data_IF_390538878319
#
_entry.id   IF_390538878319
#
_cell.length_a   1.000
_cell.length_b   1.000
_cell.length_c   1.000
_cell.angle_alpha   90.00
_cell.angle_beta   90.00
_cell.angle_gamma   90.00
#
_symmetry.space_group_name_H-M   'P 1'
#
loop_
_entity.id
_entity.type
_entity.pdbx_description
1 polymer ?
#
# COMPACT_ATOMS: atom_id res chain seq x y z
N UNK A 1 -4.50 -52.11 -11.56
CA UNK A 1 -5.03 -51.22 -12.51
C UNK A 1 -5.54 -51.96 -13.52
N UNK A 2 -6.90 -51.59 -14.24
CA UNK A 2 -7.78 -51.83 -15.51
C UNK A 2 -8.47 -51.18 -15.75
N UNK A 3 -8.83 -51.27 -17.04
CA UNK A 3 -9.67 -50.12 -18.06
C UNK A 3 -10.68 -51.21 -18.85
N UNK A 4 -11.83 -50.42 -18.58
CA UNK A 4 -12.92 -51.33 -19.34
C UNK A 4 -13.38 -50.34 -20.14
N UNK A 5 -13.67 -50.36 -21.51
CA UNK A 5 -14.44 -49.32 -22.31
C UNK A 5 -15.77 -50.30 -22.62
N UNK A 6 -16.85 -49.37 -22.61
CA UNK A 6 -17.84 -49.32 -22.81
C UNK A 6 -18.90 -49.00 -23.46
N UNK A 7 -19.59 -49.27 -24.76
CA UNK A 7 -21.10 -48.64 -25.47
C UNK A 7 -22.00 -49.56 -25.46
N UNK A 8 -22.68 -50.07 -26.35
CA UNK A 8 -23.69 -51.03 -26.12
C UNK A 8 -23.20 -52.29 -25.61
N UNK A 9 -21.74 -52.44 -25.31
CA UNK A 9 -21.00 -53.79 -24.94
C UNK A 9 -19.96 -53.13 -24.22
N UNK A 10 -19.38 -54.10 -23.79
CA UNK A 10 -18.32 -53.12 -23.03
C UNK A 10 -16.94 -54.71 -23.26
N UNK A 11 -15.62 -54.05 -22.93
CA UNK A 11 -14.40 -54.66 -23.38
C UNK A 11 -13.21 -54.48 -22.55
N UNK A 12 -12.61 -55.45 -22.15
CA UNK A 12 -11.08 -55.23 -21.28
C UNK A 12 -10.35 -54.52 -22.29
N UNK A 13 -9.80 -53.38 -22.12
CA UNK A 13 -8.55 -52.71 -22.50
C UNK A 13 -7.39 -52.76 -22.41
N UNK A 14 -7.34 -52.85 -20.80
CA UNK A 14 -6.41 -52.97 -20.16
C UNK A 14 -7.43 -54.41 -19.11
N UNK A 15 -6.64 -55.93 -18.90
CA UNK A 15 -7.07 -56.42 -17.54
C UNK A 15 -6.21 -55.78 -16.20
N UNK A 16 -7.18 -56.54 -15.57
CA UNK A 16 -6.65 -56.02 -14.35
C UNK A 16 -4.97 -56.48 -14.02
N UNK A 17 -4.21 -55.55 -13.62
CA UNK A 17 -2.51 -55.96 -13.92
C UNK A 17 -1.81 -54.76 -12.58
N UNK A 18 -0.73 -54.96 -12.46
CA UNK A 18 0.28 -54.35 -11.54
C UNK A 18 0.78 -53.46 -12.51
N UNK A 19 0.66 -51.67 -12.73
CA UNK A 19 0.93 -50.69 -13.23
C UNK A 19 2.72 -50.86 -13.50
N UNK A 20 3.15 -51.55 -13.76
CA UNK A 20 4.80 -51.42 -13.86
C UNK A 20 5.40 -50.59 -15.28
N UNK A 21 4.38 -51.32 -15.91
CA UNK A 21 4.16 -51.21 -17.58
C UNK A 21 3.21 -49.77 -17.87
N UNK A 22 3.63 -48.60 -17.42
CA UNK A 22 3.14 -47.09 -17.54
C UNK A 22 2.81 -46.64 -19.40
N UNK A 23 4.09 -47.31 -20.12
CA UNK A 23 3.70 -46.62 -21.74
C UNK A 23 2.60 -47.88 -22.20
N UNK A 24 2.91 -48.93 -21.90
CA UNK A 24 2.42 -49.99 -22.87
C UNK A 24 0.56 -49.95 -22.18
N UNK A 25 0.72 -49.45 -21.25
CA UNK A 25 -0.55 -49.18 -20.39
C UNK A 25 -1.55 -48.15 -21.49
N UNK A 26 -0.72 -46.96 -21.43
CA UNK A 26 -0.90 -45.83 -22.38
C UNK A 26 -1.17 -45.86 -23.52
N UNK A 27 -0.70 -47.05 -24.26
CA UNK A 27 -0.81 -47.22 -25.63
C UNK A 27 -2.00 -47.90 -25.58
N UNK A 28 -2.62 -48.69 -24.78
CA UNK A 28 -3.45 -49.58 -24.95
C UNK A 28 -4.67 -48.84 -24.92
N UNK A 29 -4.84 -47.81 -23.73
CA UNK A 29 -5.95 -46.73 -23.60
C UNK A 29 -5.50 -45.71 -24.60
N UNK A 30 -5.10 -45.56 -25.82
CA UNK A 30 -5.26 -44.63 -27.07
C UNK A 30 -6.01 -45.20 -28.15
N UNK A 31 -5.59 -46.49 -28.07
CA UNK A 31 -6.73 -47.84 -29.00
C UNK A 31 -8.28 -47.86 -28.95
N UNK A 32 -8.36 -47.20 -27.83
CA UNK A 32 -10.27 -47.04 -27.61
C UNK A 32 -11.18 -46.34 -28.33
N UNK A 33 -11.82 -46.96 -29.03
CA UNK A 33 -12.80 -46.73 -30.21
C UNK A 33 -13.49 -45.39 -29.96
N UNK A 34 -13.84 -44.33 -30.24
CA UNK A 34 -15.46 -44.11 -30.19
C UNK A 34 -16.42 -44.90 -30.84
N UNK A 35 -17.17 -45.27 -29.99
CA UNK A 35 -18.28 -46.41 -29.66
C UNK A 35 -20.25 -45.68 -29.90
N UNK A 36 -20.71 -45.82 -30.09
CA UNK A 36 -22.04 -45.64 -30.17
C UNK A 36 -23.19 -46.56 -29.02
N UNK A 37 -24.05 -45.29 -28.39
CA UNK A 37 -24.60 -46.30 -26.96
C UNK A 37 -23.63 -46.47 -25.50
N UNK A 38 -25.13 -46.72 -24.75
CA UNK A 38 -24.56 -46.44 -23.68
C UNK A 38 -25.12 -47.01 -22.58
N UNK A 39 -24.35 -48.51 -22.69
CA UNK A 39 -24.74 -49.63 -21.50
C UNK A 39 -24.18 -49.92 -20.46
N UNK A 40 -24.37 -49.25 -19.49
CA UNK A 40 -23.71 -49.05 -18.46
C UNK A 40 -23.40 -50.18 -17.26
N UNK A 41 -24.23 -50.85 -16.91
CA UNK A 41 -24.24 -51.99 -15.91
C UNK A 41 -23.42 -53.12 -16.15
N UNK A 42 -23.26 -53.74 -17.23
CA UNK A 42 -22.62 -54.70 -17.75
C UNK A 42 -21.30 -54.37 -17.19
N UNK A 43 -20.64 -53.10 -18.02
CA UNK A 43 -19.26 -53.05 -17.65
C UNK A 43 -18.82 -52.71 -16.26
N UNK A 44 -19.52 -51.94 -15.06
CA UNK A 44 -19.41 -52.04 -13.82
C UNK A 44 -19.68 -52.99 -12.94
N UNK A 45 -20.20 -54.16 -13.43
CA UNK A 45 -20.89 -55.34 -12.85
C UNK A 45 -19.28 -56.12 -12.92
N UNK A 46 -18.55 -56.10 -14.15
CA UNK A 46 -17.74 -56.81 -14.42
C UNK A 46 -16.68 -55.98 -13.92
N UNK A 47 -16.09 -54.75 -13.92
CA UNK A 47 -15.15 -53.68 -13.31
C UNK A 47 -15.67 -54.34 -11.75
N UNK A 48 -16.39 -54.05 -11.10
CA UNK A 48 -17.04 -54.75 -9.62
C UNK A 48 -16.39 -56.17 -9.16
N UNK A 49 -16.69 -56.99 -10.33
CA UNK A 49 -16.72 -58.91 -9.62
C UNK A 49 -14.92 -59.07 -10.09
N UNK A 50 -14.17 -58.38 -11.47
CA UNK A 50 -12.78 -58.36 -11.49
C UNK A 50 -12.25 -57.45 -10.08
N UNK A 51 -12.64 -56.58 -9.68
CA UNK A 51 -11.38 -55.82 -8.63
C UNK A 51 -12.12 -56.63 -6.96
N UNK A 52 -13.10 -57.75 -6.90
CA UNK A 52 -13.28 -58.23 -5.71
C UNK A 52 -11.94 -59.26 -5.95
N UNK A 53 -11.97 -60.16 -6.56
CA UNK A 53 -10.79 -61.02 -6.36
C UNK A 53 -9.52 -60.85 -6.70
N UNK A 54 -9.51 -59.14 -6.47
CA UNK A 54 -8.23 -58.84 -6.17
C UNK A 54 -7.38 -58.36 -4.71
N UNK A 55 -6.29 -59.41 -4.91
CA UNK A 55 -5.51 -59.13 -3.57
C UNK A 55 -5.18 -57.76 -3.03
N UNK A 56 -5.73 -56.44 -2.90
CA UNK A 56 -5.48 -55.30 -2.50
C UNK A 56 -6.00 -54.83 -1.64
N UNK A 57 -5.49 -53.76 -0.34
CA UNK A 57 -6.18 -53.47 0.31
C UNK A 57 -7.29 -52.05 0.54
N UNK A 58 -6.68 -51.98 -0.82
CA UNK A 58 -7.92 -50.43 -1.27
C UNK A 58 -8.54 -51.16 -2.38
N UNK A 59 -10.13 -51.21 -3.01
CA UNK A 59 -10.60 -51.62 -4.32
C UNK A 59 -11.51 -50.57 -4.34
N UNK A 60 -11.07 -49.95 -5.37
CA UNK A 60 -11.89 -48.67 -6.17
C UNK A 60 -12.07 -48.62 -7.70
N UNK A 61 -13.04 -48.63 -8.23
CA UNK A 61 -14.11 -48.23 -9.08
C UNK A 61 -14.28 -46.72 -9.51
N UNK A 62 -13.85 -46.13 -10.81
CA UNK A 62 -14.12 -45.00 -11.31
C UNK A 62 -15.16 -45.08 -12.87
N UNK A 63 -16.04 -44.71 -12.44
CA UNK A 63 -17.10 -45.26 -13.61
C UNK A 63 -17.13 -43.42 -14.32
N UNK A 64 -16.82 -43.13 -15.87
CA UNK A 64 -17.22 -42.07 -16.51
C UNK A 64 -18.38 -42.35 -17.46
N UNK A 65 -18.78 -41.33 -17.56
CA UNK A 65 -20.08 -41.54 -18.95
C UNK A 65 -20.86 -40.49 -18.97
N UNK A 66 -20.98 -39.78 -20.00
CA UNK A 66 -21.95 -38.82 -20.83
C UNK A 66 -23.19 -39.27 -21.31
N UNK A 67 -23.36 -40.45 -21.00
CA UNK A 67 -24.46 -40.95 -21.42
C UNK A 67 -25.89 -41.02 -19.86
N UNK A 68 -27.07 -41.65 -20.59
CA UNK A 68 -28.17 -41.99 -20.10
C UNK A 68 -27.75 -43.91 -19.56
N UNK A 69 -27.52 -44.23 -18.18
CA UNK A 69 -27.74 -45.95 -18.45
C UNK A 69 -28.96 -46.57 -18.66
N UNK A 70 -29.01 -47.60 -19.18
CA UNK A 70 -30.05 -48.35 -19.86
C UNK A 70 -30.87 -48.45 -19.00
N UNK A 71 -30.74 -48.77 -17.67
CA UNK A 71 -31.76 -49.02 -16.73
C UNK A 71 -31.40 -48.22 -15.07
N UNK A 72 -32.80 -48.18 -13.91
CA UNK A 72 -32.44 -48.03 -13.11
C UNK A 72 -31.78 -48.57 -11.90
N UNK A 73 -32.07 -49.93 -12.26
CA UNK A 73 -31.92 -50.76 -11.00
C UNK A 73 -30.64 -51.31 -11.10
N UNK A 74 -29.70 -50.90 -10.28
CA UNK A 74 -27.61 -51.43 -9.85
C UNK A 74 -27.85 -52.03 -8.56
N UNK A 75 -29.35 -52.40 -8.23
CA UNK A 75 -29.10 -52.97 -6.50
C UNK A 75 -27.97 -54.37 -6.63
N UNK A 76 -27.82 -55.20 -7.82
CA UNK A 76 -26.79 -56.17 -7.67
C UNK A 76 -25.78 -55.62 -8.26
N UNK A 77 -25.34 -54.00 -8.31
CA UNK A 77 -24.15 -54.22 -8.28
C UNK A 77 -23.62 -53.40 -6.98
N UNK A 78 -24.76 -52.76 -6.29
CA UNK A 78 -24.34 -51.85 -4.87
C UNK A 78 -24.19 -53.02 -3.71
N UNK A 79 -25.39 -53.83 -4.23
CA UNK A 79 -25.21 -55.12 -3.25
C UNK A 79 -23.78 -55.71 -2.82
N UNK A 80 -23.22 -56.24 -4.16
CA UNK A 80 -21.91 -56.45 -3.89
C UNK A 80 -20.72 -55.35 -3.42
N UNK A 81 -20.79 -54.25 -4.11
CA UNK A 81 -20.13 -52.92 -3.26
C UNK A 81 -19.72 -53.17 -2.16
N UNK A 82 -21.22 -52.90 -1.51
CA UNK A 82 -21.47 -52.90 -0.15
C UNK A 82 -20.27 -53.75 1.30
N UNK A 83 -20.81 -55.19 0.37
CA UNK A 83 -20.58 -56.69 0.94
C UNK A 83 -18.83 -56.84 0.58
N UNK A 84 -18.35 -56.39 -0.41
CA UNK A 84 -16.86 -56.80 -0.50
C UNK A 84 -16.12 -55.36 -0.46
N UNK A 85 -16.63 -54.40 0.63
CA UNK A 85 -15.55 -53.21 0.51
C UNK A 85 -15.08 -52.38 -0.35
N UNK A 86 -16.09 -52.60 -1.61
CA UNK A 86 -15.33 -52.02 -2.97
C UNK A 86 -16.06 -50.65 -3.19
N UNK A 87 -15.63 -49.56 -2.84
CA UNK A 87 -16.03 -47.95 -3.67
C UNK A 87 -16.02 -47.50 -4.80
N UNK A 88 -17.07 -47.52 -5.05
CA UNK A 88 -17.59 -47.01 -6.85
C UNK A 88 -17.77 -45.45 -6.85
N UNK A 89 -16.79 -44.76 -7.58
CA UNK A 89 -17.03 -42.81 -7.84
C UNK A 89 -17.68 -42.87 -9.62
N UNK A 90 -18.27 -42.32 -9.49
CA UNK A 90 -19.59 -42.00 -10.90
C UNK A 90 -18.67 -40.01 -10.99
N UNK A 91 -18.25 -40.04 -12.09
CA UNK A 91 -18.22 -38.94 -13.15
C UNK A 91 -19.24 -38.91 -14.31
N UNK A 92 -19.88 -37.71 -14.05
CA UNK A 92 -21.11 -37.52 -15.26
C UNK A 92 -20.11 -36.29 -15.93
N UNK A 93 -20.44 -36.29 -17.31
CA UNK A 93 -19.38 -35.67 -18.05
C UNK A 93 -20.84 -34.99 -19.15
N UNK A 94 -21.21 -33.51 -19.20
CA UNK A 94 -21.67 -32.75 -20.19
C UNK A 94 -23.18 -32.96 -19.53
N UNK A 95 -24.20 -32.25 -20.03
CA UNK A 95 -25.36 -31.64 -19.63
C UNK A 95 -26.36 -33.04 -19.53
N UNK A 96 -26.45 -33.53 -20.70
CA UNK A 96 -27.13 -35.02 -21.06
C UNK A 96 -26.88 -35.99 -20.29
N UNK A 97 -26.12 -36.14 -19.25
CA UNK A 97 -25.57 -37.37 -18.69
C UNK A 97 -26.51 -37.55 -17.50
N UNK A 98 -26.81 -39.05 -17.10
CA UNK A 98 -28.06 -39.05 -16.10
C UNK A 98 -27.58 -39.02 -14.61
N UNK A 99 -27.51 -37.83 -14.43
CA UNK A 99 -27.07 -36.84 -13.13
C UNK A 99 -27.48 -38.12 -11.76
N UNK A 100 -28.63 -38.01 -11.30
CA UNK A 100 -29.76 -38.74 -10.72
C UNK A 100 -29.20 -40.04 -10.88
N UNK A 101 -29.17 -40.91 -11.62
CA UNK A 101 -28.87 -42.25 -11.80
C UNK A 101 -27.33 -42.36 -11.20
N UNK A 102 -26.56 -41.90 -11.42
CA UNK A 102 -25.19 -41.58 -11.57
C UNK A 102 -24.57 -41.21 -9.69
N UNK A 103 -25.25 -40.50 -9.21
CA UNK A 103 -25.10 -40.04 -8.16
C UNK A 103 -25.59 -41.05 -7.00
N UNK A 104 -27.05 -41.66 -7.28
CA UNK A 104 -27.64 -43.04 -6.37
C UNK A 104 -26.49 -44.00 -6.25
N UNK A 105 -25.76 -44.62 -7.59
CA UNK A 105 -24.58 -45.26 -7.85
C UNK A 105 -23.67 -45.26 -7.14
N UNK A 106 -22.70 -44.14 -7.15
CA UNK A 106 -21.98 -43.16 -6.05
C UNK A 106 -22.22 -43.73 -4.61
N UNK A 107 -23.31 -43.15 -4.19
CA UNK A 107 -23.93 -43.36 -2.80
C UNK A 107 -24.02 -44.75 -2.40
N UNK A 108 -25.04 -45.64 -3.40
CA UNK A 108 -24.94 -46.98 -3.03
C UNK A 108 -23.52 -47.61 -2.70
N UNK A 109 -23.00 -47.13 -3.60
CA UNK A 109 -21.13 -48.38 -3.07
C UNK A 109 -20.21 -47.46 -2.35
N UNK A 110 -20.96 -46.36 -1.64
CA UNK A 110 -19.93 -45.96 -0.76
C UNK A 110 -18.51 -44.89 -1.08
N UNK A 111 -18.70 -44.50 -2.71
CA UNK A 111 -17.99 -43.46 -3.17
C UNK A 111 -18.54 -42.07 -3.58
N UNK A 112 -17.76 -41.41 -4.67
CA UNK A 112 -18.60 -40.33 -4.41
C UNK A 112 -18.92 -39.71 -6.44
N UNK A 113 -20.26 -38.82 -6.06
CA UNK A 113 -20.39 -38.62 -7.45
C UNK A 113 -19.56 -36.81 -7.53
N UNK A 114 -19.21 -37.05 -8.83
CA UNK A 114 -18.96 -35.41 -10.00
C UNK A 114 -19.92 -35.46 -11.11
N UNK A 115 -19.92 -34.08 -11.06
CA UNK A 115 -20.18 -33.50 -12.96
C UNK A 115 -19.32 -32.31 -13.02
N UNK A 116 -19.01 -32.83 -14.46
CA UNK A 116 -18.08 -32.14 -15.37
C UNK A 116 -18.29 -31.66 -16.38
N UNK A 117 -19.04 -30.19 -16.86
CA UNK A 117 -19.08 -29.93 -17.87
C UNK A 117 -17.99 -29.37 -19.17
N UNK A 118 -16.90 -29.17 -18.43
CA UNK A 118 -15.84 -29.35 -19.11
C UNK A 118 -14.61 -30.78 -19.11
N UNK A 119 -14.57 -31.27 -20.20
CA UNK A 119 -13.26 -32.56 -20.17
C UNK A 119 -12.27 -32.20 -19.58
N UNK A 120 -11.45 -30.92 -19.37
CA UNK A 120 -10.10 -30.53 -18.68
C UNK A 120 -10.16 -30.59 -17.37
N UNK A 121 -11.20 -30.99 -16.23
CA UNK A 121 -11.64 -31.03 -15.21
C UNK A 121 -11.18 -32.46 -14.62
N UNK A 122 -11.22 -33.44 -15.99
CA UNK A 122 -11.55 -35.00 -15.64
C UNK A 122 -9.95 -35.80 -14.88
N UNK A 123 -8.86 -35.20 -14.89
CA UNK A 123 -7.75 -35.66 -15.19
C UNK A 123 -7.72 -35.18 -13.56
N UNK A 124 -8.33 -34.02 -12.91
CA UNK A 124 -8.06 -33.66 -11.47
C UNK A 124 -9.02 -34.51 -10.55
N UNK A 125 -9.92 -34.91 -11.17
CA UNK A 125 -11.32 -35.26 -10.24
C UNK A 125 -10.33 -37.05 -10.35
N UNK A 126 -10.11 -37.14 -11.41
CA UNK A 126 -9.41 -39.08 -11.23
C UNK A 126 -8.18 -38.66 -10.49
N UNK A 127 -7.84 -37.71 -10.23
CA UNK A 127 -6.16 -37.87 -9.46
C UNK A 127 -7.03 -37.92 -7.75
N UNK A 128 -8.25 -36.71 -7.77
CA UNK A 128 -8.43 -36.80 -6.46
C UNK A 128 -8.97 -38.17 -6.02
N UNK A 129 -10.05 -38.34 -6.51
CA UNK A 129 -10.60 -40.18 -6.35
C UNK A 129 -9.70 -41.03 -5.95
N UNK A 130 -8.52 -41.25 -6.46
CA UNK A 130 -7.60 -42.34 -6.27
C UNK A 130 -6.64 -42.01 -5.01
N UNK A 131 -6.13 -40.88 -4.98
CA UNK A 131 -6.23 -40.24 -3.64
C UNK A 131 -6.65 -40.31 -2.48
N UNK A 132 -8.00 -39.82 -2.70
CA UNK A 132 -9.22 -40.03 -1.49
C UNK A 132 -9.57 -41.20 -1.29
N UNK A 133 -9.94 -42.35 -2.15
CA UNK A 133 -9.95 -43.49 -2.09
C UNK A 133 -8.82 -44.61 -1.32
N UNK A 134 -7.56 -43.81 -0.95
CA UNK A 134 -6.30 -44.38 -0.42
C UNK A 134 -6.84 -44.62 0.89
N UNK A 135 -7.35 -43.59 1.91
CA UNK A 135 -7.57 -43.19 2.80
C UNK A 135 -5.67 -43.15 3.88
N UNK A 136 -4.64 -43.11 3.24
CA UNK A 136 -3.46 -43.46 3.19
C UNK A 136 -2.94 -41.81 4.02
N UNK A 137 -4.02 -40.72 4.11
CA UNK A 137 -3.33 -39.25 4.40
C UNK A 137 -4.14 -39.11 5.86
N UNK A 138 -5.07 -39.87 6.30
CA UNK A 138 -5.47 -39.89 7.25
C UNK A 138 -4.63 -40.98 8.36
N UNK A 139 -3.71 -40.09 9.03
CA UNK A 139 -2.89 -40.83 10.08
C UNK A 139 -3.61 -40.57 11.44
N UNK A 140 -4.25 -42.18 11.88
CA UNK A 140 -4.58 -42.28 13.24
C UNK A 140 -3.21 -42.64 14.07
N UNK A 141 -2.83 -42.38 15.60
CA UNK A 141 -2.02 -43.03 16.26
C UNK A 141 -1.70 -41.75 17.19
N UNK A 142 -0.70 -41.76 17.90
CA UNK A 142 -0.14 -41.31 18.80
C UNK A 142 0.85 -40.65 18.32
N UNK A 143 1.25 -39.30 17.87
CA UNK A 143 2.25 -38.45 17.70
C UNK A 143 2.83 -37.55 18.27
N UNK A 144 4.53 -37.62 18.62
CA UNK A 144 4.93 -36.68 19.33
C UNK A 144 5.18 -35.72 18.08
N UNK A 145 4.71 -34.29 18.59
CA UNK A 145 5.73 -33.23 17.46
C UNK A 145 6.83 -31.91 17.84
N UNK A 146 7.30 -32.38 16.94
CA UNK A 146 8.32 -31.41 16.47
C UNK A 146 8.25 -30.59 16.34
N UNK A 147 9.04 -29.26 17.08
CA UNK A 147 8.50 -27.70 17.05
C UNK A 147 9.20 -26.30 16.82
N UNK A 148 9.09 -25.74 15.50
CA UNK A 148 9.54 -24.41 15.60
C UNK A 148 8.83 -23.55 16.85
N UNK A 149 10.49 -23.59 17.69
CA UNK A 149 9.80 -22.69 18.78
C UNK A 149 10.37 -21.00 18.76
N UNK A 150 10.98 -20.87 17.55
CA UNK A 150 10.84 -19.47 16.99
C UNK A 150 10.12 -18.29 16.40
N UNK A 151 9.29 -19.25 15.93
CA UNK A 151 8.21 -18.39 15.20
C UNK A 151 7.17 -17.60 15.94
N UNK A 152 6.52 -16.53 15.97
CA UNK A 152 5.72 -15.99 16.55
C UNK A 152 4.62 -16.52 17.15
N UNK A 153 4.31 -17.48 16.10
CA UNK A 153 2.71 -18.52 16.48
C UNK A 153 3.19 -19.09 17.64
N UNK A 154 4.04 -19.58 17.84
CA UNK A 154 4.37 -21.16 18.50
C UNK A 154 5.47 -20.89 20.15
N UNK A 155 6.32 -19.80 19.50
CA UNK A 155 6.90 -19.12 20.88
C UNK A 155 6.64 -19.08 22.10
N UNK A 156 6.96 -19.40 23.37
CA UNK A 156 6.62 -19.42 24.35
C UNK A 156 5.44 -20.56 25.18
N UNK A 157 4.94 -20.59 23.88
CA UNK A 157 4.11 -21.70 24.14
C UNK A 157 3.92 -23.11 24.76
N UNK A 158 3.21 -24.07 25.58
CA UNK A 158 3.46 -25.13 25.74
C UNK A 158 5.41 -24.95 26.46
N UNK A 159 5.45 -24.63 27.29
CA UNK A 159 6.42 -24.44 27.64
C UNK A 159 7.29 -25.52 28.62
N UNK A 160 6.58 -26.53 29.02
CA UNK A 160 6.84 -27.96 29.70
C UNK A 160 6.68 -29.08 28.77
N UNK A 161 6.65 -28.71 27.46
CA UNK A 161 6.51 -29.29 26.59
C UNK A 161 4.70 -29.31 25.51
N UNK A 162 5.25 -29.59 24.23
CA UNK A 162 4.36 -29.34 23.72
C UNK A 162 3.20 -31.09 23.62
N UNK A 163 1.80 -30.78 23.66
CA UNK A 163 1.08 -32.65 24.11
C UNK A 163 0.83 -32.97 22.97
N UNK A 164 1.02 -34.58 22.79
CA UNK A 164 0.70 -35.25 21.61
C UNK A 164 -0.47 -35.14 21.36
N UNK A 165 -0.65 -35.48 19.71
CA UNK A 165 -1.91 -35.51 18.63
C UNK A 165 -2.56 -37.14 18.55
N UNK A 166 -3.68 -37.02 18.40
CA UNK A 166 -4.15 -38.91 18.07
C UNK A 166 -4.51 -38.96 17.13
N UNK A 167 -4.10 -37.91 15.61
CA UNK A 167 -4.30 -37.90 14.32
C UNK A 167 -3.88 -36.69 13.65
N UNK A 168 -4.01 -36.64 12.61
CA UNK A 168 -3.46 -35.56 11.63
C UNK A 168 -3.74 -36.33 10.21
N UNK A 169 -4.35 -35.33 9.08
CA UNK A 169 -4.34 -35.32 7.90
C UNK A 169 -2.41 -35.18 7.20
N UNK A 170 -2.37 -35.81 6.66
CA UNK A 170 -0.88 -36.18 5.98
C UNK A 170 -1.14 -34.81 5.06
N UNK A 171 0.42 -33.81 4.46
CA UNK A 171 0.20 -33.07 3.95
C UNK A 171 1.60 -32.58 3.46
N UNK A 172 1.94 -32.44 1.85
CA UNK A 172 3.30 -32.01 2.00
C UNK A 172 3.59 -30.53 1.69
N UNK A 173 4.13 -29.95 2.59
CA UNK A 173 4.44 -28.46 2.46
C UNK A 173 4.85 -27.75 1.53
N UNK A 174 4.74 -26.59 0.73
CA UNK A 174 5.08 -25.94 -0.61
C UNK A 174 6.61 -25.66 -0.22
N UNK A 175 7.39 -25.18 -1.29
CA UNK A 175 8.23 -24.79 -0.95
C UNK A 175 8.47 -23.16 -0.21
N UNK A 176 8.33 -22.40 -0.06
CA UNK A 176 8.22 -21.29 1.09
C UNK A 176 7.34 -21.52 2.13
N UNK A 177 6.73 -22.73 2.31
CA UNK A 177 6.00 -22.87 3.72
C UNK A 177 7.21 -22.88 4.78
N UNK A 178 6.57 -22.48 6.04
CA UNK A 178 7.47 -22.33 7.27
C UNK A 178 6.78 -23.64 8.29
N UNK A 179 7.17 -24.89 8.29
CA UNK A 179 6.16 -25.78 9.00
C UNK A 179 6.73 -25.56 10.62
N UNK A 180 5.76 -25.25 11.45
CA UNK A 180 5.85 -24.60 12.77
C UNK A 180 5.71 -26.21 13.72
N UNK A 181 4.57 -26.79 13.58
CA UNK A 181 4.41 -28.52 13.74
C UNK A 181 4.80 -29.29 13.25
N UNK A 182 5.81 -30.39 13.33
CA UNK A 182 5.59 -31.29 12.29
C UNK A 182 5.65 -32.77 13.22
N UNK A 183 5.06 -34.03 12.76
CA UNK A 183 4.85 -34.88 13.53
C UNK A 183 6.43 -35.71 13.34
N UNK A 184 6.37 -36.73 14.32
CA UNK A 184 7.31 -38.10 14.20
C UNK A 184 7.60 -38.36 13.10
N UNK A 185 6.86 -38.57 11.75
CA UNK A 185 6.64 -38.77 10.70
C UNK A 185 7.59 -37.66 9.16
N UNK A 186 7.25 -36.75 10.16
CA UNK A 186 8.05 -35.32 9.29
C UNK A 186 6.80 -34.74 8.58
N UNK A 187 5.54 -35.13 8.89
CA UNK A 187 4.68 -34.98 8.43
C UNK A 187 4.48 -33.21 8.69
N UNK A 188 4.14 -32.26 7.84
CA UNK A 188 3.32 -31.21 8.99
C UNK A 188 1.84 -31.22 9.54
N UNK A 189 1.80 -30.55 10.59
CA UNK A 189 0.70 -30.61 11.29
C UNK A 189 0.09 -29.05 11.46
N UNK A 190 1.61 -28.05 11.57
CA UNK A 190 0.81 -26.33 11.80
C UNK A 190 2.23 -25.96 10.53
N UNK A 191 1.58 -25.16 9.78
CA UNK A 191 2.24 -24.47 8.55
C UNK A 191 2.00 -23.27 8.40
N UNK A 192 3.06 -22.38 8.29
CA UNK A 192 2.56 -20.87 7.85
C UNK A 192 3.18 -20.30 6.71
N UNK A 193 2.45 -19.36 5.66
CA UNK A 193 2.83 -19.31 4.38
C UNK A 193 2.71 -17.55 4.16
N UNK A 194 4.01 -16.59 4.31
CA UNK A 194 3.20 -15.74 3.31
C UNK A 194 2.86 -15.64 2.09
N UNK A 195 1.81 -15.02 1.08
CA UNK A 195 1.66 -14.97 -0.35
C UNK A 195 1.45 -14.27 -0.90
N UNK A 196 2.02 -13.15 -1.46
CA UNK A 196 2.13 -11.87 -1.55
C UNK A 196 2.46 -10.80 -0.74
N UNK A 197 0.97 -10.74 -0.18
CA UNK A 197 0.82 -9.49 0.88
C UNK A 197 -0.28 -10.62 1.74
N UNK A 198 -0.71 -11.41 1.41
CA UNK A 198 -1.52 -12.27 2.44
C UNK A 198 -0.81 -13.32 2.83
N UNK A 199 -1.17 -13.33 4.24
CA UNK A 199 -0.71 -14.43 5.03
C UNK A 199 -1.27 -15.80 5.39
N UNK A 200 -1.30 -17.34 5.46
CA UNK A 200 -1.67 -18.54 4.90
C UNK A 200 -1.16 -19.15 6.35
N UNK A 201 -2.49 -19.95 7.03
CA UNK A 201 -1.90 -21.01 7.94
C UNK A 201 -2.51 -22.57 7.83
N UNK A 202 -1.92 -23.47 7.60
CA UNK A 202 -2.56 -24.72 7.68
C UNK A 202 -2.24 -25.41 9.07
N UNK A 203 -3.37 -26.02 9.27
CA UNK A 203 -3.75 -26.55 10.58
C UNK A 203 -4.05 -28.01 10.36
N UNK A 204 -3.52 -29.02 10.34
CA UNK A 204 -3.59 -30.09 9.42
C UNK A 204 -4.27 -31.62 10.53
N UNK A 205 -4.30 -31.28 11.60
CA UNK A 205 -5.23 -31.51 12.68
C UNK A 205 -6.87 -31.10 12.60
N UNK A 206 -7.32 -31.05 13.95
CA UNK A 206 -8.38 -31.11 14.23
C UNK A 206 -9.19 -29.92 15.24
N UNK A 207 -9.89 -29.59 15.41
CA UNK A 207 -10.34 -28.22 15.92
C UNK A 207 -11.20 -28.56 17.26
N UNK A 208 -12.01 -29.83 16.63
CA UNK A 208 -12.87 -30.51 17.47
C UNK A 208 -12.45 -31.56 18.85
N UNK A 209 -11.40 -31.22 18.92
CA UNK A 209 -10.52 -31.77 20.17
C UNK A 209 -10.95 -33.85 19.96
N UNK A 210 -11.56 -34.06 18.65
CA UNK A 210 -11.24 -35.58 19.00
C UNK A 210 -9.41 -36.04 18.72
N UNK A 211 -8.91 -35.55 17.68
CA UNK A 211 -7.17 -35.87 17.69
C UNK A 211 -6.69 -34.93 18.48
N UNK A 212 -6.95 -33.94 19.24
CA UNK A 212 -6.16 -32.96 19.91
C UNK A 212 -6.43 -32.87 20.89
N UNK A 213 -7.25 -33.94 21.26
CA UNK A 213 -7.76 -34.00 23.15
C UNK A 213 -7.32 -33.28 23.97
N UNK A 214 -5.52 -33.62 24.25
CA UNK A 214 -4.60 -33.54 24.77
C UNK A 214 -4.19 -31.99 24.93
N UNK A 215 -5.04 -31.02 23.92
CA UNK A 215 -4.75 -29.16 24.06
C UNK A 215 -6.40 -28.88 24.40
N UNK A 216 -7.32 -29.19 24.69
CA UNK A 216 -8.72 -29.24 24.81
C UNK A 216 -8.41 -28.45 26.40
N UNK A 217 -8.82 -27.10 26.95
CA UNK A 217 -8.83 -26.68 28.01
C UNK A 217 -7.18 -25.96 28.83
N UNK A 218 -6.64 -25.81 27.58
CA UNK A 218 -5.08 -25.84 27.92
C UNK A 218 -5.24 -24.24 27.69
N UNK A 219 -4.72 -22.91 28.39
CA UNK A 219 -4.78 -21.94 28.59
C UNK A 219 -3.50 -21.44 27.07
N UNK A 220 -2.51 -21.90 27.03
CA UNK A 220 -1.67 -21.80 25.47
C UNK A 220 -2.53 -22.74 24.49
N UNK A 221 -3.30 -23.52 24.38
CA UNK A 221 -4.09 -23.54 22.98
C UNK A 221 -4.59 -22.72 22.51
N UNK A 222 -5.86 -21.81 23.78
CA UNK A 222 -6.47 -20.53 23.27
C UNK A 222 -5.11 -19.41 22.50
N UNK A 223 -4.15 -19.21 23.25
CA UNK A 223 -3.21 -18.52 22.91
C UNK A 223 -2.72 -18.90 21.59
N UNK A 224 -2.53 -20.15 21.05
CA UNK A 224 -2.13 -20.63 19.81
C UNK A 224 -3.40 -20.30 18.76
N UNK A 225 -4.67 -20.42 18.98
CA UNK A 225 -5.40 -19.83 17.97
C UNK A 225 -5.41 -18.88 18.06
N UNK A 226 -5.34 -17.40 18.97
CA UNK A 226 -5.40 -16.39 18.95
C UNK A 226 -4.20 -15.98 17.81
N UNK A 227 -2.71 -16.66 18.42
CA UNK A 227 -1.91 -16.11 17.26
C UNK A 227 -2.00 -16.36 15.89
N UNK A 228 -2.58 -17.79 15.93
CA UNK A 228 -3.26 -18.07 14.24
C UNK A 228 -3.48 -17.35 13.79
N UNK A 229 -4.78 -17.11 14.45
CA UNK A 229 -6.05 -15.44 13.98
C UNK A 229 -5.35 -14.29 13.28
N UNK A 230 -4.43 -14.31 14.40
CA UNK A 230 -3.06 -12.59 14.05
C UNK A 230 -2.53 -12.81 13.02
N UNK A 231 -2.11 -13.86 12.60
CA UNK A 231 -0.96 -14.04 11.66
C UNK A 231 -1.76 -14.25 10.29
N UNK A 232 -3.10 -14.65 10.44
CA UNK A 232 -3.56 -14.44 9.66
C UNK A 232 -4.37 -13.08 8.96
N UNK A 233 -4.48 -12.39 9.56
CA UNK A 233 -4.75 -11.11 9.57
C UNK A 233 -3.67 -10.19 8.95
N UNK A 234 -2.68 -10.41 9.10
CA UNK A 234 -1.32 -10.26 9.12
C UNK A 234 -0.64 -9.00 10.65
N UNK A 235 -1.80 -9.55 11.59
CA UNK A 235 -1.44 -8.54 12.78
C UNK A 235 -0.54 -8.80 13.65
N UNK A 236 0.60 -9.76 13.15
CA UNK A 236 1.54 -10.11 14.39
C UNK A 236 1.93 -8.96 15.49
N UNK A 237 0.82 -9.20 16.31
CA UNK A 237 1.56 -8.11 17.64
C UNK A 237 2.60 -8.64 18.73
N UNK A 238 3.22 -8.85 18.47
CA UNK A 238 4.30 -9.44 19.05
C UNK A 238 5.58 -8.71 18.03
N UNK A 239 6.12 -8.03 18.93
CA UNK A 239 7.26 -7.21 17.46
C UNK A 239 7.21 -6.08 16.85
N UNK A 240 8.04 -5.78 15.70
CA UNK A 240 8.06 -4.67 15.76
C UNK A 240 6.77 -4.40 15.20
N UNK A 241 6.51 -2.80 14.83
CA UNK A 241 5.20 -2.52 14.32
C UNK A 241 5.81 -1.19 13.16
N UNK A 242 4.89 -1.33 12.87
CA UNK A 242 4.91 -0.18 11.32
C UNK A 242 3.33 0.57 11.02
N UNK A 243 3.49 1.71 11.72
CA UNK A 243 1.96 2.76 11.40
C UNK A 243 2.31 3.37 9.84
N UNK A 244 1.58 3.30 9.25
CA UNK A 244 2.09 4.37 7.66
C UNK A 244 0.36 5.32 7.36
N UNK A 245 1.12 6.45 7.14
CA UNK A 245 -0.33 7.45 7.30
C UNK A 245 -0.06 8.47 6.09
N UNK A 246 -0.43 8.50 5.20
CA UNK A 246 -0.62 8.97 3.75
C UNK A 246 -1.67 10.36 3.85
N UNK A 247 -1.21 11.68 4.45
CA UNK A 247 -1.82 12.88 4.14
C UNK A 247 -1.29 14.20 2.95
N UNK A 248 -1.74 14.89 2.68
CA UNK A 248 -1.64 15.99 1.30
C UNK A 248 -0.12 15.44 0.42
N UNK A 249 -0.16 14.22 -0.15
CA UNK A 249 0.97 13.65 -0.57
C UNK A 249 2.30 13.48 -0.16
N UNK A 250 1.88 13.66 1.16
CA UNK A 250 3.47 13.08 2.22
C UNK A 250 3.00 11.76 2.72
N UNK A 251 3.50 10.96 2.40
CA UNK A 251 3.38 9.65 3.60
C UNK A 251 4.32 9.67 4.59
N UNK A 252 3.65 9.23 5.59
CA UNK A 252 4.72 9.46 7.11
C UNK A 252 4.40 7.79 6.99
N UNK A 253 5.95 7.22 7.56
CA UNK A 253 6.32 5.50 7.57
C UNK A 253 6.93 5.70 9.38
N UNK A 254 6.15 5.30 10.32
CA UNK A 254 6.65 5.40 11.81
C UNK A 254 7.11 4.26 11.94
N UNK A 255 8.14 3.50 12.24
CA UNK A 255 8.07 2.04 12.56
C UNK A 255 9.03 1.95 14.20
N UNK A 256 7.81 1.10 14.51
CA UNK A 256 8.37 0.96 16.28
C UNK A 256 9.02 -0.60 16.60
N UNK A 257 10.33 -0.26 17.05
CA UNK A 257 11.41 -1.23 17.06
C UNK A 257 11.06 -1.58 18.41
N UNK A 258 10.73 -3.17 18.74
CA UNK A 258 10.89 -3.70 20.10
C UNK A 258 12.10 -4.38 20.58
N UNK A 259 12.97 -4.12 19.90
CA UNK A 259 14.68 -4.01 20.52
C UNK A 259 15.54 -3.28 19.72
N UNK A 260 16.29 -2.63 20.17
CA UNK A 260 17.27 -1.47 19.77
C UNK A 260 18.17 -1.48 20.30
N UNK A 261 18.97 -1.02 19.35
CA UNK A 261 21.18 -0.46 20.03
C UNK A 261 21.21 0.38 19.83
N UNK A 262 22.35 0.69 19.67
CA UNK A 262 22.74 2.10 19.23
C UNK A 262 23.07 1.99 17.59
N UNK A 263 23.18 1.24 17.18
CA UNK A 263 23.38 0.46 15.72
C UNK A 263 22.55 -0.59 15.01
N UNK A 264 21.35 0.30 15.61
CA UNK A 264 20.20 -0.31 14.79
C UNK A 264 19.51 0.67 13.62
N UNK A 265 19.49 0.23 12.20
CA UNK A 265 19.21 1.48 11.31
C UNK A 265 17.87 0.34 10.87
N UNK A 266 17.08 1.50 10.47
CA UNK A 266 15.73 1.21 9.61
C UNK A 266 15.87 1.80 8.52
N UNK A 267 15.45 1.26 7.14
CA UNK A 267 15.10 1.64 6.25
C UNK A 267 14.16 1.46 5.48
N UNK A 268 13.18 2.07 4.48
CA UNK A 268 12.12 1.78 4.31
C UNK A 268 12.54 1.80 2.38
N UNK A 269 12.74 0.71 1.43
CA UNK A 269 12.16 0.26 0.33
C UNK A 269 10.65 0.21 0.13
N UNK A 270 10.54 1.21 -0.83
CA UNK A 270 9.22 1.59 -1.47
C UNK A 270 9.00 1.25 -3.06
N UNK A 271 8.24 1.38 -3.28
CA UNK A 271 8.32 0.98 -5.00
C UNK A 271 6.89 1.61 -5.88
N UNK A 272 6.81 2.86 -6.42
CA UNK A 272 6.17 3.69 -7.11
C UNK A 272 4.87 3.07 -8.03
N UNK A 273 3.71 3.60 -8.11
CA UNK A 273 2.72 3.35 -9.20
C UNK A 273 3.14 2.63 -10.38
N UNK A 274 4.59 3.73 -10.65
CA UNK A 274 5.44 3.24 -12.01
C UNK A 274 6.07 2.21 -12.38
N UNK A 275 6.08 1.43 -10.93
CA UNK A 275 7.40 0.24 -10.64
C UNK A 275 8.99 0.64 -10.21
N UNK A 276 9.00 2.25 -10.00
CA UNK A 276 10.15 2.69 -9.42
C UNK A 276 10.73 2.41 -8.02
N UNK A 277 11.39 1.92 -7.78
CA UNK A 277 11.79 1.32 -6.45
C UNK A 277 12.65 2.58 -6.20
N UNK A 278 12.66 3.11 -4.62
CA UNK A 278 13.59 3.85 -3.95
C UNK A 278 13.83 3.40 -2.77
N UNK A 279 14.39 4.24 -2.34
CA UNK A 279 15.22 3.56 -0.47
C UNK A 279 15.05 5.20 0.10
N UNK A 280 14.21 5.02 1.37
CA UNK A 280 14.15 6.22 2.37
C UNK A 280 14.54 5.67 3.81
N UNK A 281 15.64 6.64 4.20
CA UNK A 281 16.16 6.30 6.09
C UNK A 281 15.86 6.64 6.56
N UNK A 282 15.03 5.75 7.99
CA UNK A 282 13.98 6.00 8.68
C UNK A 282 14.79 7.10 9.95
N UNK A 283 14.76 8.24 10.51
CA UNK A 283 15.16 8.47 11.63
C UNK A 283 14.74 8.31 13.23
N UNK A 284 15.62 8.01 13.96
CA UNK A 284 14.60 7.75 15.71
C UNK A 284 14.50 9.08 16.08
N UNK A 285 13.02 9.07 15.68
CA UNK A 285 12.25 9.97 16.73
C UNK A 285 11.91 10.24 18.50
N UNK A 286 11.88 8.94 18.86
CA UNK A 286 11.65 8.44 20.35
C UNK A 286 12.78 7.42 20.58
N UNK A 287 13.14 6.96 21.87
CA UNK A 287 13.54 5.70 21.73
C UNK A 287 13.17 4.51 21.10
N UNK A 288 13.23 2.90 20.50
CA UNK A 288 12.64 2.36 19.80
C UNK A 288 11.66 3.10 18.76
N UNK A 289 11.66 4.19 18.44
CA UNK A 289 10.61 5.07 17.14
C UNK A 289 11.66 5.43 16.10
N UNK A 290 11.09 5.33 14.74
CA UNK A 290 11.90 5.55 13.61
C UNK A 290 10.70 5.75 12.98
N UNK A 291 11.19 7.11 12.05
CA UNK A 291 9.99 7.91 11.11
C UNK A 291 11.05 8.35 9.88
N UNK A 292 10.07 7.98 9.29
CA UNK A 292 10.55 9.07 7.53
C UNK A 292 9.19 9.75 6.70
N UNK A 293 9.58 10.64 6.02
CA UNK A 293 8.85 10.95 5.25
C UNK A 293 9.29 11.01 3.93
N UNK A 294 7.90 10.28 2.76
CA UNK A 294 8.22 10.34 1.50
C UNK A 294 7.09 11.19 0.81
N UNK A 295 7.75 11.78 0.05
CA UNK A 295 7.15 12.48 -1.11
C UNK A 295 6.53 11.60 -2.11
N UNK A 296 5.30 11.64 -1.90
CA UNK A 296 4.14 10.36 -2.63
C UNK A 296 3.79 11.20 -3.52
N UNK A 297 4.15 11.91 -4.60
CA UNK A 297 3.91 12.86 -5.79
C UNK A 297 2.82 12.23 -6.68
N UNK A 298 2.39 10.85 -6.78
CA UNK A 298 1.66 10.46 -7.51
C UNK A 298 0.85 9.68 -7.26
N UNK A 299 -0.63 9.32 -8.08
CA UNK A 299 -1.96 8.83 -7.31
C UNK A 299 -1.41 7.23 -7.48
N UNK A 300 -1.89 6.25 -6.22
CA UNK A 300 -1.20 4.86 -6.63
C UNK A 300 -1.51 4.23 -5.55
N UNK A 301 -1.26 2.82 -5.51
CA UNK A 301 -0.67 2.40 -4.44
C UNK A 301 0.62 2.55 -4.86
N UNK A 302 1.43 2.28 -3.34
CA UNK A 302 2.99 1.99 -2.80
C UNK A 302 3.24 1.71 -2.43
N UNK A 303 3.78 0.12 -2.65
CA UNK A 303 4.16 -1.21 -1.67
C UNK A 303 5.51 -0.79 -0.59
N UNK A 304 5.11 -0.92 0.33
CA UNK A 304 6.42 -0.03 1.04
C UNK A 304 7.50 -1.27 2.09
N UNK A 305 8.60 -1.92 2.06
CA UNK A 305 9.22 -2.64 2.72
C UNK A 305 10.34 -2.11 3.70
N UNK A 306 9.99 -2.18 5.00
CA UNK A 306 10.42 -1.74 5.97
C UNK A 306 11.32 -2.70 6.81
N UNK A 307 12.75 -2.09 6.95
CA UNK A 307 13.87 -3.36 7.00
C UNK A 307 14.61 -2.77 8.14
N UNK A 308 14.70 -3.60 9.31
CA UNK A 308 15.57 -3.44 10.50
C UNK A 308 17.11 -3.88 10.56
N UNK A 309 18.38 -3.41 10.66
CA UNK A 309 19.04 -3.76 9.93
C UNK A 309 20.20 -3.39 11.35
N UNK A 310 21.25 -4.57 11.75
CA UNK A 310 21.69 -5.07 12.91
C UNK A 310 23.47 -4.72 11.44
N UNK A 311 24.13 -3.66 11.93
CA UNK A 311 25.96 -3.50 11.15
C UNK A 311 25.74 -4.07 9.89
N UNK A 312 24.78 -5.02 8.81
CA UNK A 312 24.51 -4.56 7.32
C UNK A 312 23.95 -6.12 7.39
N UNK A 313 23.16 -6.68 8.15
CA UNK A 313 22.30 -8.08 8.71
C UNK A 313 20.88 -7.63 8.59
N UNK A 314 19.63 -7.69 7.76
CA UNK A 314 18.64 -7.77 7.61
C UNK A 314 18.22 -8.42 8.99
N UNK A 315 17.56 -7.80 10.26
CA UNK A 315 17.29 -8.94 11.45
C UNK A 315 15.78 -9.00 11.37
N UNK A 316 15.10 -8.14 10.66
CA UNK A 316 13.46 -8.12 10.64
C UNK A 316 12.96 -7.24 9.49
N UNK A 317 11.93 -7.93 8.75
CA UNK A 317 11.46 -6.50 7.87
C UNK A 317 9.75 -6.51 7.46
N UNK A 318 9.15 -5.77 7.61
CA UNK A 318 7.61 -5.74 7.65
C UNK A 318 7.61 -5.07 6.24
N UNK A 319 6.31 -5.59 5.73
CA UNK A 319 5.98 -4.93 4.80
C UNK A 319 4.50 -4.46 4.77
N UNK A 320 3.87 -3.23 4.20
CA UNK A 320 3.05 -2.48 4.06
C UNK A 320 2.70 -1.91 2.82
N UNK A 321 1.48 -1.21 2.53
CA UNK A 321 1.08 -0.13 1.34
C UNK A 321 0.47 1.05 2.04
N UNK A 322 1.16 2.29 1.08
CA UNK A 322 0.43 3.34 1.16
C UNK A 322 -0.45 3.84 -0.09
N UNK A 323 -1.81 4.11 0.59
CA UNK A 323 -2.69 4.40 -0.53
C UNK A 323 -2.52 5.51 -0.76
N UNK A 324 -2.31 6.49 -1.70
CA UNK A 324 -1.90 7.74 -2.30
C UNK A 324 -3.10 8.31 -3.14
N UNK A 325 -4.00 8.41 -2.41
CA UNK A 325 -5.53 9.22 -3.18
C UNK A 325 -5.29 10.78 -3.64
N UNK A 326 -6.09 11.20 -4.72
CA UNK A 326 -6.12 12.71 -4.87
C UNK A 326 -6.19 13.48 -3.60
N UNK A 327 -5.48 14.52 -3.76
CA UNK A 327 -5.70 15.71 -2.90
C UNK A 327 -7.24 15.84 -1.99
N UNK A 328 -7.15 16.20 -1.05
CA UNK A 328 -8.53 16.25 -0.19
C UNK A 328 -9.19 17.60 -0.92
N UNK A 329 -8.55 18.55 -1.79
CA UNK A 329 -9.19 19.42 -2.43
C UNK A 329 -9.73 19.13 -4.01
N UNK A 330 -9.71 17.77 -4.10
CA UNK A 330 -10.50 17.26 -5.56
C UNK A 330 -11.48 15.88 -5.21
N UNK A 331 -11.73 15.97 -3.74
CA UNK A 331 -12.51 15.41 -2.86
C UNK A 331 -14.21 16.45 -3.25
N UNK A 332 -15.04 15.95 -4.01
CA UNK A 332 -16.29 16.70 -3.73
C UNK A 332 -16.89 16.43 -2.65
N UNK A 333 -16.94 17.99 -1.46
CA UNK A 333 -16.93 17.38 -0.84
C UNK A 333 -18.83 17.78 -0.75
N UNK A 334 -19.58 17.29 -0.16
CA UNK A 334 -21.11 17.41 0.03
C UNK A 334 -21.34 18.74 0.49
N UNK A 335 -20.75 19.28 1.80
CA UNK A 335 -20.94 20.06 2.70
C UNK A 335 -19.52 21.53 2.08
N UNK A 336 -20.11 22.84 1.85
CA UNK A 336 -19.16 24.14 1.64
C UNK A 336 -18.94 24.38 2.95
N UNK A 337 -18.39 23.58 4.07
CA UNK A 337 -18.11 24.23 5.33
C UNK A 337 -16.67 24.70 5.11
N UNK A 338 -15.57 23.89 4.99
CA UNK A 338 -14.06 24.10 4.88
C UNK A 338 -13.99 25.10 3.69
N UNK A 339 -14.57 25.38 3.32
CA UNK A 339 -14.55 26.56 1.95
C UNK A 339 -15.35 28.07 2.86
N UNK A 340 -16.28 27.40 3.26
CA UNK A 340 -16.98 28.57 3.92
C UNK A 340 -16.19 29.45 5.47
N UNK A 341 -14.94 28.37 6.06
CA UNK A 341 -13.91 28.77 7.12
C UNK A 341 -13.01 29.11 6.71
N UNK A 342 -12.33 28.39 5.43
CA UNK A 342 -11.65 29.40 4.49
C UNK A 342 -11.77 30.86 4.42
N UNK A 343 -12.87 31.27 3.61
CA UNK A 343 -13.52 32.46 3.24
C UNK A 343 -13.80 33.51 4.22
N UNK A 344 -13.98 32.45 5.65
CA UNK A 344 -14.14 33.76 6.51
C UNK A 344 -12.60 34.19 7.38
N UNK A 345 -12.02 33.21 7.12
CA UNK A 345 -10.50 33.42 7.92
C UNK A 345 -9.58 34.33 6.48
N UNK A 346 -9.87 34.39 5.47
CA UNK A 346 -8.99 35.48 4.29
C UNK A 346 -9.93 35.86 3.69
N UNK A 347 -11.07 36.22 3.56
CA UNK A 347 -11.81 36.95 2.63
C UNK A 347 -13.22 37.26 3.28
N UNK A 348 -14.12 37.37 2.34
CA UNK A 348 -15.37 38.04 2.68
C UNK A 348 -16.59 37.24 1.66
N UNK A 349 -17.34 36.02 2.13
CA UNK A 349 -18.39 35.75 1.08
C UNK A 349 -18.95 37.17 0.99
N UNK A 350 -19.75 37.66 -0.51
CA UNK A 350 -20.52 38.64 -1.04
C UNK A 350 -21.94 37.67 -1.53
N UNK A 351 -22.73 38.40 -1.45
CA UNK A 351 -23.60 37.53 -1.53
C UNK A 351 -24.51 38.58 -3.18
N UNK A 352 -25.36 37.90 -3.75
CA UNK A 352 -25.94 38.84 -4.89
C UNK A 352 -26.60 40.11 -4.52
N UNK A 353 -27.28 40.02 -2.98
CA UNK A 353 -27.74 41.28 -2.06
C UNK A 353 -26.76 41.76 -1.50
N UNK A 354 -25.75 42.02 -1.24
CA UNK A 354 -24.66 43.00 -1.36
C UNK A 354 -24.31 43.87 -2.74
N UNK A 355 -24.30 45.05 -2.21
CA UNK A 355 -23.78 45.96 -3.18
C UNK A 355 -21.98 46.11 -3.42
N UNK A 356 -21.83 45.37 -4.56
CA UNK A 356 -21.01 44.57 -5.14
C UNK A 356 -20.30 46.13 -5.62
N UNK A 357 -21.55 47.24 -6.24
CA UNK A 357 -20.94 48.14 -6.77
C UNK A 357 -21.11 49.29 -5.85
N UNK A 358 -20.31 49.21 -4.81
CA UNK A 358 -20.08 50.82 -4.13
C UNK A 358 -19.33 51.68 -4.97
N UNK A 359 -19.77 52.21 -5.68
CA UNK A 359 -18.90 53.44 -5.81
C UNK A 359 -17.25 53.68 -5.45
N UNK A 360 -16.43 53.27 -5.90
CA UNK A 360 -15.46 53.65 -5.64
C UNK A 360 -15.58 55.17 -4.90
N UNK A 361 -15.63 56.06 -4.22
CA UNK A 361 -15.20 57.18 -3.66
C UNK A 361 -13.75 57.28 -3.41
N UNK A 362 -13.32 57.06 -4.66
CA UNK A 362 -11.54 57.78 -5.15
C UNK A 362 -12.19 59.14 -5.42
N UNK A 363 -11.34 59.47 -4.26
CA UNK A 363 -11.29 61.51 -4.42
C UNK A 363 -10.37 61.25 -4.81
N UNK A 364 -10.55 61.62 -6.90
CA UNK A 364 -9.69 62.03 -7.57
C UNK A 364 -9.06 63.26 -7.43
N UNK A 365 -8.17 63.57 -6.92
CA UNK A 365 -7.83 64.87 -6.86
C UNK A 365 -7.40 64.81 -8.24
N UNK A 366 -7.84 65.85 -8.77
CA UNK A 366 -7.50 66.59 -10.33
C UNK A 366 -6.18 67.88 -10.31
N UNK A 367 -5.03 67.39 -10.61
CA UNK A 367 -4.35 68.85 -10.63
C UNK A 367 -4.64 69.78 -11.61
N UNK A 368 -5.19 71.13 -11.08
CA UNK A 368 -5.90 71.92 -11.82
C UNK A 368 -4.61 72.66 -12.68
N UNK A 369 -4.55 72.88 -13.42
CA UNK A 369 -3.60 74.12 -14.25
C UNK A 369 -3.66 75.44 -13.81
N UNK A 370 -3.22 76.19 -13.23
CA UNK A 370 -3.45 77.19 -12.21
C UNK A 370 -2.42 78.29 -13.20
N UNK A 371 -1.36 77.64 -14.13
CA UNK A 371 -0.65 78.64 -14.98
C UNK A 371 -1.63 79.88 -15.63
N UNK A 372 -2.20 79.72 -16.24
CA UNK A 372 -3.05 80.64 -16.63
C UNK A 372 -3.86 81.56 -16.24
N UNK A 373 -3.78 81.47 -14.82
CA UNK A 373 -4.60 82.29 -13.42
C UNK A 373 -3.15 83.37 -13.27
N UNK A 374 -2.37 82.43 -12.72
CA UNK A 374 -1.02 82.88 -12.02
C UNK A 374 -0.11 83.73 -13.30
N UNK A 375 -0.43 83.65 -14.62
CA UNK A 375 0.09 84.68 -15.01
C UNK A 375 -0.63 85.92 -15.78
N UNK A 376 -2.19 85.93 -15.19
CA UNK A 376 -2.70 87.10 -15.15
C UNK A 376 -2.28 88.18 -14.26
N UNK A 377 -2.15 86.98 -12.74
CA UNK A 377 -2.16 87.40 -11.47
C UNK A 377 -0.13 88.07 -11.90
N UNK A 378 0.34 87.68 -12.80
CA UNK A 378 1.78 88.17 -12.60
C UNK A 378 1.58 89.42 -13.26
N UNK A 379 0.90 89.68 -14.34
CA UNK A 379 0.97 90.64 -14.74
C UNK A 379 0.27 91.87 -14.54
N UNK A 380 -0.69 91.24 -13.62
CA UNK A 380 -1.39 92.54 -13.01
C UNK A 380 -0.59 93.29 -11.69
N UNK A 381 0.46 91.69 -11.11
CA UNK A 381 1.21 92.10 -10.09
C UNK A 381 2.45 93.14 -10.92
N UNK A 382 2.62 93.15 -11.94
CA UNK A 382 3.76 93.87 -12.64
C UNK A 382 3.18 94.75 -13.16
N UNK A 383 2.26 95.28 -13.02
CA UNK A 383 1.14 96.80 -13.55
C UNK A 383 1.00 97.19 -12.33
N UNK A 384 0.76 96.73 -11.26
CA UNK A 384 0.70 97.03 -9.87
C UNK A 384 2.55 97.27 -9.61
N UNK A 385 3.46 97.02 -9.93
CA UNK A 385 4.57 97.11 -9.26
C UNK A 385 5.51 98.69 -10.14
N UNK A 386 5.05 98.79 -11.95
CA UNK A 386 5.08 99.77 -12.37
C UNK A 386 4.49 101.29 -12.09
N UNK A 387 3.17 100.89 -11.63
CA UNK A 387 2.38 101.79 -10.75
C UNK A 387 2.97 102.22 -9.48
N UNK A 388 3.55 101.40 -8.63
CA UNK A 388 3.53 101.79 -7.58
C UNK A 388 4.80 102.19 -7.06
N UNK A 389 5.78 102.16 -8.65
CA UNK A 389 6.86 102.66 -8.74
C UNK A 389 6.88 104.13 -9.11
N UNK A 390 5.85 103.93 -10.10
CA UNK A 390 5.60 105.75 -11.12
C UNK A 390 4.79 106.45 -10.25
N UNK A 391 4.14 106.15 -9.14
CA UNK A 391 3.32 106.63 -8.23
C UNK A 391 4.10 107.08 -6.95
N UNK A 392 5.44 106.53 -6.71
CA UNK A 392 6.19 106.80 -5.77
C UNK A 392 5.28 106.42 -4.11
N UNK A 393 4.60 105.51 -4.29
CA UNK A 393 3.59 104.62 -2.92
C UNK A 393 4.55 103.92 -2.38
N UNK A 394 4.47 104.16 -1.20
CA UNK A 394 5.59 103.06 0.24
C UNK A 394 4.44 102.21 0.80
N UNK A 395 4.38 101.33 0.62
CA UNK A 395 3.88 100.38 1.34
C UNK A 395 4.02 100.16 2.82
N UNK A 396 4.52 101.12 3.77
CA UNK A 396 5.00 100.53 4.99
C UNK A 396 3.80 100.55 5.88
N UNK A 397 2.39 100.69 5.81
CA UNK A 397 1.33 100.51 7.06
C UNK A 397 0.50 99.61 6.69
N UNK A 398 0.90 98.66 6.29
CA UNK A 398 -0.37 97.03 5.95
C UNK A 398 -0.29 96.56 7.17
N UNK A 399 -1.39 95.83 7.49
CA UNK A 399 -1.26 94.90 8.56
C UNK A 399 -0.60 92.62 7.99
N UNK A 400 -0.82 93.55 6.74
CA UNK A 400 -0.08 91.95 5.87
C UNK A 400 1.49 91.64 5.86
N UNK A 401 2.14 92.94 5.93
CA UNK A 401 3.52 93.39 5.49
C UNK A 401 4.28 93.07 7.07
N UNK A 402 3.88 92.92 8.04
CA UNK A 402 4.12 92.92 9.77
C UNK A 402 3.15 91.28 9.90
N UNK A 403 2.59 90.93 9.72
CA UNK A 403 2.25 89.36 9.37
C UNK A 403 3.42 88.46 8.67
N UNK A 404 3.69 89.03 7.68
CA UNK A 404 4.59 88.05 6.68
C UNK A 404 6.10 88.44 7.12
N UNK A 405 6.66 89.48 7.75
CA UNK A 405 7.72 89.12 8.36
C UNK A 405 7.42 88.50 9.85
N UNK A 406 7.11 88.74 10.75
CA UNK A 406 6.86 87.73 11.67
C UNK A 406 6.58 86.08 11.31
N UNK A 407 6.29 85.77 10.52
CA UNK A 407 6.90 83.93 9.89
C UNK A 407 7.86 84.23 9.75
N UNK A 408 8.24 84.85 8.41
CA UNK A 408 9.72 84.64 8.26
C UNK A 408 10.83 84.49 9.16
N UNK A 409 10.68 85.26 10.27
CA UNK A 409 11.90 85.00 11.24
C UNK A 409 11.08 83.99 12.24
N UNK A 410 10.40 83.67 12.33
CA UNK A 410 10.49 82.43 13.03
C UNK A 410 11.01 81.21 12.43
N UNK A 411 10.81 81.10 11.12
CA UNK A 411 11.36 79.70 10.43
C UNK A 411 12.61 79.64 10.37
N UNK A 412 13.31 80.82 10.18
CA UNK A 412 15.10 81.42 10.65
C UNK A 412 15.47 81.01 11.68
N UNK A 413 14.75 80.89 12.88
CA UNK A 413 15.19 80.71 14.29
C UNK A 413 14.83 78.99 14.91
N UNK A 414 13.53 78.53 14.27
CA UNK A 414 13.89 76.93 14.62
C UNK A 414 15.02 76.34 14.13
N UNK A 415 16.12 76.46 13.19
CA UNK A 415 17.38 76.02 12.07
C UNK A 415 18.63 76.05 13.04
N UNK A 416 18.13 77.39 14.10
CA UNK A 416 19.57 77.50 14.64
C UNK A 416 19.14 77.24 16.18
N UNK A 417 18.19 76.37 16.64
CA UNK A 417 18.08 76.34 18.20
C UNK A 417 18.69 74.61 17.96
N UNK A 418 19.00 74.00 16.97
CA UNK A 418 19.56 72.11 17.14
C UNK A 418 20.64 71.49 16.88
N UNK A 419 21.56 73.22 17.24
CA UNK A 419 23.23 72.90 17.00
C UNK A 419 23.84 74.03 18.08
N UNK A 420 23.82 73.26 19.46
CA UNK A 420 24.94 73.80 20.28
C UNK A 420 24.56 73.60 21.61
N UNK A 421 24.45 72.45 22.02
CA UNK A 421 24.49 72.26 23.47
C UNK A 421 25.09 71.14 23.67
N UNK A 422 26.14 70.16 23.96
CA UNK A 422 27.10 70.17 24.95
C UNK A 422 28.86 70.38 24.38
N UNK A 423 29.49 70.76 25.04
CA UNK A 423 30.75 70.42 26.20
C UNK A 423 31.66 71.86 26.28
N UNK A 424 32.06 71.23 27.84
CA UNK A 424 32.73 72.45 28.82
C UNK A 424 33.73 71.36 29.53
N UNK A 425 34.69 71.90 29.67
CA UNK A 425 35.35 71.34 30.75
C UNK A 425 36.51 71.93 30.93
N UNK A 426 37.24 72.53 32.11
CA UNK A 426 37.83 72.81 33.00
C UNK A 426 38.51 71.66 34.03
N UNK A 427 40.00 71.92 34.74
CA UNK A 427 41.19 72.22 34.35
C UNK A 427 41.92 71.37 35.03
N UNK A 428 42.98 71.13 34.33
CA UNK A 428 44.74 70.78 34.91
C UNK A 428 45.90 70.28 34.15
N UNK A 429 47.03 70.37 34.74
CA UNK A 429 48.21 70.09 33.83
C UNK A 429 49.30 69.14 34.41
N UNK A 430 50.08 68.87 33.77
CA UNK A 430 50.85 67.96 32.49
C UNK A 430 51.69 67.17 33.03
N UNK A 431 52.50 66.29 32.10
CA UNK A 431 53.60 65.46 31.69
C UNK A 431 53.39 64.40 30.60
N UNK A 432 54.27 64.89 29.60
CA UNK A 432 55.59 64.66 29.29
C UNK A 432 55.45 62.88 28.95
N UNK A 433 55.44 62.22 27.51
CA UNK A 433 56.86 61.86 26.69
C UNK A 433 56.37 61.97 24.97
N UNK A 434 57.02 61.76 24.48
CA UNK A 434 57.82 61.66 23.09
C UNK A 434 56.75 60.83 21.74
N UNK A 435 57.92 61.32 20.72
CA UNK A 435 57.42 60.72 19.40
C UNK A 435 58.42 60.10 19.10
N UNK A 436 59.12 59.02 18.15
CA UNK A 436 58.45 59.57 16.40
C UNK A 436 58.11 57.81 15.63
N UNK A 437 57.70 58.20 14.41
CA UNK A 437 57.53 58.20 12.94
C UNK A 437 58.19 57.37 12.42
N UNK A 438 57.45 56.25 12.19
CA UNK A 438 57.76 56.49 10.04
C UNK A 438 56.95 55.77 9.35
N UNK A 439 56.87 56.40 8.48
CA UNK A 439 56.33 56.40 7.21
C UNK A 439 56.69 55.19 6.55
N UNK A 440 56.20 54.19 5.59
CA UNK A 440 56.16 54.33 3.81
C UNK A 440 55.13 53.62 2.93
N UNK A 441 54.79 54.26 2.04
CA UNK A 441 53.65 54.51 1.00
C UNK A 441 52.96 53.24 0.44
N UNK A 442 51.52 53.15 0.43
CA UNK A 442 50.86 53.38 -1.22
C UNK A 442 50.72 52.12 -2.32
N UNK A 443 49.63 51.70 -2.37
CA UNK A 443 49.06 52.34 -3.28
C UNK A 443 47.86 52.36 -3.46
N UNK A 444 46.54 53.06 -3.51
CA UNK A 444 45.29 53.43 -3.97
C UNK A 444 44.40 52.35 -4.06
N UNK A 445 43.13 52.34 -3.83
CA UNK A 445 41.56 52.52 -3.99
C UNK A 445 41.21 51.48 -5.14
N UNK A 446 40.12 50.58 -5.15
CA UNK A 446 39.56 50.35 -6.25
C UNK A 446 37.69 50.37 -5.01
N UNK A 447 36.77 50.60 -5.41
CA UNK A 447 35.57 51.40 -4.96
C UNK A 447 34.42 50.03 -4.76
N UNK A 448 34.08 50.33 -3.69
CA UNK A 448 32.18 49.36 -3.40
C UNK A 448 31.64 49.57 -3.98
N UNK A 449 31.30 48.59 -4.72
CA UNK A 449 29.50 48.86 -5.56
C UNK A 449 28.69 47.90 -4.93
N UNK A 450 27.29 48.65 -4.37
CA UNK A 450 25.86 48.64 -4.91
C UNK A 450 25.47 47.18 -4.88
N UNK A 451 24.60 46.76 -4.17
CA UNK A 451 23.19 46.02 -4.14
C UNK A 451 22.60 45.47 -5.44
N UNK A 452 22.89 44.19 -6.18
CA UNK A 452 22.39 43.65 -7.22
C UNK A 452 20.75 43.47 -6.97
N UNK A 453 19.60 43.98 -7.64
CA UNK A 453 18.68 43.36 -8.15
C UNK A 453 18.36 42.40 -8.90
N UNK A 454 17.42 41.36 -8.36
CA UNK A 454 16.80 39.67 -9.24
C UNK A 454 16.90 40.08 -10.84
N UNK A 455 17.16 39.36 -11.04
CA UNK A 455 17.16 39.04 -12.61
C UNK A 455 15.56 38.36 -13.10
N UNK A 456 14.79 39.23 -13.44
CA UNK A 456 14.02 38.17 -14.64
C UNK A 456 13.97 37.09 -14.98
N UNK A 457 14.55 35.56 -15.32
CA UNK A 457 14.06 34.67 -16.04
C UNK A 457 13.24 34.86 -17.24
N UNK A 458 13.59 35.46 -18.18
CA UNK A 458 13.01 35.33 -19.37
C UNK A 458 13.03 33.61 -19.66
N UNK A 459 12.25 33.40 -20.03
CA UNK A 459 11.70 31.98 -20.72
C UNK A 459 12.66 31.52 -22.14
N UNK A 460 13.56 30.80 -22.23
CA UNK A 460 14.20 30.21 -23.39
C UNK A 460 13.17 29.58 -24.58
N UNK A 461 12.35 30.05 -24.87
CA UNK A 461 11.31 29.80 -25.95
C UNK A 461 11.99 28.53 -27.39
N UNK A 462 13.41 28.56 -27.63
CA UNK A 462 14.28 28.08 -28.92
C UNK A 462 13.95 25.93 -28.39
N UNK A 463 13.67 25.66 -27.62
CA UNK A 463 13.74 24.39 -27.21
C UNK A 463 11.97 23.55 -27.54
N UNK A 464 11.48 24.50 -27.37
CA UNK A 464 9.77 24.10 -27.52
C UNK A 464 9.38 24.37 -29.35
N UNK A 465 10.25 24.76 -30.11
CA UNK A 465 10.13 25.32 -31.77
C UNK A 465 10.81 23.63 -32.19
N UNK A 466 12.24 23.45 -31.13
CA UNK A 466 12.84 22.54 -31.87
C UNK A 466 11.73 21.25 -31.82
N UNK A 467 10.98 20.96 -30.66
CA UNK A 467 10.53 19.68 -31.21
C UNK A 467 9.03 19.72 -31.87
N UNK A 468 8.94 20.94 -31.84
CA UNK A 468 7.55 21.04 -33.25
C UNK A 468 7.71 21.10 -34.75
N UNK A 469 8.78 21.15 -35.26
CA UNK A 469 9.52 20.64 -36.00
C UNK A 469 9.56 19.68 -36.06
N UNK A 470 10.00 18.49 -35.34
CA UNK A 470 10.21 16.90 -35.14
C UNK A 470 8.89 16.38 -35.84
N UNK A 471 7.68 17.00 -35.23
CA UNK A 471 6.20 16.46 -35.04
C UNK A 471 5.92 16.56 -36.74
N UNK A 472 6.35 17.43 -37.50
CA UNK A 472 6.03 17.31 -38.80
C UNK A 472 6.97 17.16 -39.71
N UNK A 473 7.76 16.14 -39.90
CA UNK A 473 8.78 15.25 -40.97
C UNK A 473 7.79 14.02 -41.06
#
# INVERSE_FOLDING_TARGET
MGVVAFDDTYSWVVPITKAEDKDGIKEKIETIPEGGGTTIKPAVKAAVEAVKDCDAEIKHVVLLTDGQGETTNFMDVMGPCKQSGITLSTVAVGADSDTSLLEKLAEGCGGRYYYSDISTDIPKIFAREVFLSGETYLQNGTFTLSVNSSNAVTRGLFADGWPQISGYVSATPKSNANVLLASDKDDPVLSVMQYGLGHTVAWNTDVTNKWTKAYAGAEDYVQLWKRIVDYSVGNTSEGDTIDVSTANGTTTVTYHASEYNEKTKVEAVYTDPDGKTQTAKLQGSAPGVYEAKIDTDMTGIYNLSVRRMNKDTVENALTAAAVVQYSDEYKFALTNEKFKAFVKKYGKTITANDSLWKKLKASAKAKYDLTRWLLILAILWFVLDVAFRRFSFVPTDTKLYAFIKKHWTQKKNRAILSTKTKDVPKTEQPSEEEIPQQKKEKPKKAPKEKKKKSKEQQLDTSVLLKKKEQRHQ
#
